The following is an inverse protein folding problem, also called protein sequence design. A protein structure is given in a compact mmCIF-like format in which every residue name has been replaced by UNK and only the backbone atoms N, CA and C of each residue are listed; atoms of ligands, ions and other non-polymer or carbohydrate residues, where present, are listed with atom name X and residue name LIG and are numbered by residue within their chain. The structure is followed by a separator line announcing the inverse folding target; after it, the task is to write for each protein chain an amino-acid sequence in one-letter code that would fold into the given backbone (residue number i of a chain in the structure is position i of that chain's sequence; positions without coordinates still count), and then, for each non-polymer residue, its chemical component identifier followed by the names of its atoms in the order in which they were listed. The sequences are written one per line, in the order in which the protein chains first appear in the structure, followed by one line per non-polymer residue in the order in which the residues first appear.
data_IF_419295217079
#
_entry.id   IF_419295217079
#
_cell.length_a   1.000
_cell.length_b   1.000
_cell.length_c   1.000
_cell.angle_alpha   90.00
_cell.angle_beta   90.00
_cell.angle_gamma   90.00
#
_symmetry.space_group_name_H-M   'P 1'
#
loop_
_entity.id
_entity.type
_entity.pdbx_description
1 polymer ?
#
# COMPACT_ATOMS: atom_id res chain seq x y z
N UNK A 1 11.40 33.43 5.08
CA UNK A 1 12.19 32.56 5.55
C UNK A 1 11.21 31.46 6.88
N UNK A 2 10.16 32.10 7.22
CA UNK A 2 9.90 31.41 8.63
C UNK A 2 8.80 30.30 7.89
N UNK A 3 8.40 30.13 6.69
CA UNK A 3 7.40 29.14 6.01
C UNK A 3 7.88 27.45 5.85
N UNK A 4 9.01 27.69 5.10
CA UNK A 4 9.87 26.57 5.20
C UNK A 4 9.98 25.69 6.37
N UNK A 5 9.91 25.67 7.55
CA UNK A 5 10.43 25.17 8.41
C UNK A 5 9.29 24.20 9.59
N UNK A 6 8.06 24.61 9.48
CA UNK A 6 7.20 24.21 9.99
C UNK A 6 6.19 23.43 9.69
N UNK A 7 6.57 22.31 8.34
CA UNK A 7 6.12 21.30 7.94
C UNK A 7 6.78 20.39 8.80
N UNK A 8 5.86 19.63 10.02
CA UNK A 8 6.14 18.73 10.96
C UNK A 8 4.49 18.30 11.29
N UNK A 9 3.40 18.64 10.85
CA UNK A 9 2.30 18.30 11.55
C UNK A 9 1.61 16.51 11.35
N UNK A 10 2.26 15.97 10.23
CA UNK A 10 2.14 14.43 10.01
C UNK A 10 3.09 13.64 9.91
N UNK A 11 3.61 13.43 11.53
CA UNK A 11 4.40 12.85 11.40
C UNK A 11 3.76 11.06 11.62
N UNK A 12 3.98 9.98 10.82
CA UNK A 12 3.28 8.93 11.60
C UNK A 12 3.50 8.57 13.08
N UNK A 13 2.64 8.14 13.36
CA UNK A 13 2.81 7.89 15.02
C UNK A 13 3.19 6.56 14.25
N UNK A 14 4.17 6.16 15.60
CA UNK A 14 4.35 4.38 15.65
C UNK A 14 3.29 3.90 15.83
N UNK A 15 3.24 3.19 14.90
CA UNK A 15 2.23 2.33 14.49
C UNK A 15 1.13 2.36 13.33
N UNK A 16 1.16 3.78 12.54
CA UNK A 16 0.27 4.08 11.35
C UNK A 16 1.23 3.75 10.41
N UNK A 17 0.53 2.69 9.84
CA UNK A 17 1.06 1.70 8.86
C UNK A 17 0.85 2.98 7.45
N UNK A 18 1.86 3.55 6.88
CA UNK A 18 1.09 4.34 6.01
C UNK A 18 1.05 3.68 4.76
N UNK A 19 -0.09 3.26 3.90
CA UNK A 19 -0.05 2.27 2.47
C UNK A 19 0.26 2.59 1.16
N UNK A 20 1.23 2.29 0.86
CA UNK A 20 1.96 2.75 -0.77
C UNK A 20 0.72 2.19 -1.66
N UNK A 21 -0.03 3.43 -2.41
CA UNK A 21 -1.39 2.77 -3.37
C UNK A 21 -0.30 2.31 -4.48
N UNK A 22 -0.70 1.14 -5.46
CA UNK A 22 -0.18 1.05 -6.89
C UNK A 22 -1.48 0.51 -7.87
N UNK A 23 -1.76 0.74 -8.56
CA UNK A 23 -2.60 1.28 -8.99
C UNK A 23 -1.99 1.39 -10.90
N UNK A 24 -3.38 1.10 -11.77
CA UNK A 24 -3.10 1.85 -13.64
C UNK A 24 -4.19 2.79 -13.39
N UNK A 25 -3.48 3.69 -14.17
CA UNK A 25 -4.02 4.56 -14.94
C UNK A 25 -5.37 4.51 -14.88
N UNK A 26 -5.76 3.29 -15.71
CA UNK A 26 -7.14 2.47 -15.89
C UNK A 26 -7.88 1.82 -15.11
N UNK A 27 -7.75 2.00 -13.66
CA UNK A 27 -8.04 1.76 -12.64
C UNK A 27 -9.75 1.58 -12.73
N UNK A 28 -10.56 0.92 -12.45
CA UNK A 28 -12.18 1.27 -12.23
C UNK A 28 -12.47 1.78 -10.55
N UNK A 29 -12.92 2.41 -11.23
CA UNK A 29 -13.56 4.00 -10.24
C UNK A 29 -14.72 3.66 -9.56
N UNK A 30 -15.13 4.02 -8.87
CA UNK A 30 -16.92 4.24 -8.34
C UNK A 30 -17.42 5.13 -9.12
N UNK A 31 -18.77 5.11 -9.88
CA UNK A 31 -19.09 6.30 -10.37
C UNK A 31 -19.43 7.57 -9.61
N UNK A 32 -19.14 8.69 -10.13
CA UNK A 32 -19.10 9.94 -9.85
C UNK A 32 -17.85 10.24 -8.98
N UNK A 33 -16.45 9.41 -8.77
CA UNK A 33 -15.47 9.71 -7.77
C UNK A 33 -14.42 9.04 -8.35
N UNK A 34 -13.15 9.99 -8.19
CA UNK A 34 -12.20 9.14 -8.17
C UNK A 34 -11.12 7.90 -7.65
N UNK A 35 -12.26 7.54 -6.50
CA UNK A 35 -11.83 6.63 -5.65
C UNK A 35 -12.03 4.86 -6.80
N UNK A 36 -10.86 3.81 -6.73
CA UNK A 36 -11.40 2.71 -6.88
C UNK A 36 -11.98 2.24 -6.75
N UNK A 37 -12.39 1.06 -6.94
CA UNK A 37 -13.74 0.69 -7.28
C UNK A 37 -13.93 -1.05 -5.81
N UNK A 38 -12.45 -1.18 -6.04
CA UNK A 38 -12.33 -1.94 -5.46
C UNK A 38 -10.62 -2.12 -4.53
N UNK A 39 -10.24 -1.89 -3.47
CA UNK A 39 -9.07 -1.79 -2.64
C UNK A 39 -8.80 -2.75 -2.57
N UNK A 40 -7.34 -3.49 -2.33
CA UNK A 40 -6.96 -4.52 -1.98
C UNK A 40 -5.76 -4.07 -0.62
N UNK A 41 -6.07 -4.02 0.89
CA UNK A 41 -4.90 -3.91 1.66
C UNK A 41 -3.99 -4.79 2.20
N UNK A 42 -3.20 -4.69 1.48
CA UNK A 42 -1.96 -5.91 1.74
C UNK A 42 -1.17 -5.65 3.09
N UNK A 43 -0.91 -6.23 4.24
CA UNK A 43 0.07 -5.75 5.65
C UNK A 43 1.02 -7.02 5.36
N UNK A 44 2.02 -6.29 5.31
CA UNK A 44 3.44 -7.17 5.39
C UNK A 44 4.74 -7.04 6.39
N UNK A 45 5.50 -7.95 6.39
CA UNK A 45 6.43 -7.32 6.86
C UNK A 45 7.90 -8.00 6.54
N UNK A 46 8.95 -7.49 6.14
CA UNK A 46 9.71 -7.85 4.77
C UNK A 46 10.66 -9.36 5.46
N UNK A 47 10.74 -9.48 7.21
CA UNK A 47 11.04 -10.14 8.24
C UNK A 47 10.43 -11.53 7.98
N UNK A 48 9.19 -11.58 7.68
CA UNK A 48 8.50 -12.62 7.84
C UNK A 48 8.68 -13.42 6.39
N UNK A 49 8.80 -14.64 6.80
CA UNK A 49 8.88 -16.33 5.34
C UNK A 49 7.43 -16.20 4.98
N UNK A 50 6.55 -16.19 6.14
CA UNK A 50 5.22 -16.41 5.31
C UNK A 50 4.66 -15.41 4.44
N UNK A 51 4.79 -14.26 4.33
CA UNK A 51 5.10 -12.72 3.63
C UNK A 51 5.63 -13.32 2.65
N UNK A 52 6.68 -13.60 2.74
CA UNK A 52 7.51 -13.90 1.16
C UNK A 52 7.02 -15.07 0.16
N UNK A 53 6.45 -16.38 0.99
CA UNK A 53 6.07 -17.32 0.17
C UNK A 53 4.57 -16.90 -0.48
N UNK A 54 3.82 -15.83 0.31
CA UNK A 54 2.84 -15.20 -0.33
C UNK A 54 3.05 -14.32 -1.46
N UNK A 55 3.99 -13.31 -1.60
CA UNK A 55 4.22 -12.55 -2.89
C UNK A 55 5.16 -13.69 -3.64
N UNK A 56 5.62 -14.46 -3.43
CA UNK A 56 5.97 -15.60 -4.12
C UNK A 56 4.70 -16.20 -5.08
N UNK A 57 3.39 -16.70 -4.52
CA UNK A 57 2.77 -17.30 -4.51
C UNK A 57 1.30 -16.20 -5.52
N UNK A 58 1.04 -15.24 -5.23
CA UNK A 58 0.30 -14.37 -5.13
C UNK A 58 0.64 -13.13 -6.08
N UNK A 59 2.17 -12.79 -5.75
CA UNK A 59 1.90 -11.56 -6.47
C UNK A 59 2.33 -11.07 -7.52
N UNK A 60 2.44 -12.32 -8.85
CA UNK A 60 2.03 -12.48 -10.01
C UNK A 60 0.61 -11.99 -10.31
N UNK A 61 0.10 -12.62 -9.53
CA UNK A 61 -2.03 -12.38 -9.82
C UNK A 61 -2.22 -11.26 -9.38
N UNK A 62 -1.61 -10.36 -8.08
CA UNK A 62 -2.01 -9.05 -7.81
C UNK A 62 -1.57 -8.27 -9.17
N UNK A 63 -0.40 -8.23 -9.20
CA UNK A 63 0.30 -7.25 -10.59
C UNK A 63 -0.48 -7.66 -12.03
N UNK A 64 -1.03 -8.43 -12.40
CA UNK A 64 -2.22 -8.77 -13.21
C UNK A 64 -3.48 -8.03 -13.01
N UNK A 65 -3.58 -8.17 -12.14
CA UNK A 65 -5.07 -7.47 -11.51
C UNK A 65 -5.13 -5.70 -11.35
N UNK A 66 -4.29 -5.60 -11.04
CA UNK A 66 -3.18 -3.99 -11.17
C UNK A 66 -2.98 -3.79 -12.33
N UNK A 67 -2.40 -4.23 -13.16
CA UNK A 67 -2.15 -3.89 -14.85
C UNK A 67 -3.68 -4.19 -15.79
N UNK A 68 -4.79 -4.71 -15.07
CA UNK A 68 -5.66 -4.52 -15.86
C UNK A 68 -6.83 -3.78 -15.38
N UNK A 69 -6.11 -3.15 -14.18
CA UNK A 69 -7.15 -2.20 -13.86
C UNK A 69 -8.30 -2.64 -12.93
N UNK A 70 -8.57 -3.71 -12.48
CA UNK A 70 -9.41 -4.17 -11.62
C UNK A 70 -9.25 -4.26 -10.19
N UNK A 71 -8.34 -3.84 -9.26
CA UNK A 71 -7.73 -3.29 -8.68
C UNK A 71 -7.00 -2.35 -8.22
N UNK A 72 -6.96 -1.56 -7.29
CA UNK A 72 -5.96 -0.67 -6.35
C UNK A 72 -4.98 -1.59 -5.76
N UNK A 73 -3.63 -1.66 -5.12
CA UNK A 73 -3.48 -2.57 -4.31
C UNK A 73 -2.53 -1.48 -3.06
N UNK A 74 -3.26 -1.23 -1.71
CA UNK A 74 -2.71 -0.58 -0.85
C UNK A 74 -1.61 -1.68 -0.01
N UNK A 75 -0.38 -1.33 -0.17
CA UNK A 75 1.22 -1.94 0.29
C UNK A 75 1.08 -1.22 1.80
N UNK A 76 0.98 -1.98 2.75
CA UNK A 76 1.30 -1.47 4.35
C UNK A 76 2.54 -2.06 4.77
N UNK A 77 3.78 -1.54 4.67
CA UNK A 77 4.89 -2.52 5.11
C UNK A 77 4.88 -1.70 6.73
N UNK A 78 5.09 -2.62 7.64
CA UNK A 78 4.92 -3.11 8.87
C UNK A 78 6.48 -3.30 9.39
N UNK A 79 6.76 -3.17 10.63
CA UNK A 79 8.25 -4.01 11.28
C UNK A 79 7.72 -4.82 12.91
N UNK A 80 6.68 -5.55 12.81
CA UNK A 80 6.15 -6.51 13.68
C UNK A 80 7.28 -6.97 14.11
N UNK A 81 8.32 -7.72 13.51
CA UNK A 81 9.38 -8.72 13.74
C UNK A 81 10.72 -8.08 13.62
N UNK A 82 10.85 -6.82 13.68
CA UNK A 82 11.44 -5.70 13.57
C UNK A 82 11.99 -5.75 15.42
N UNK A 83 12.82 -6.46 15.93
CA UNK A 83 13.18 -6.90 17.64
C UNK A 83 14.08 -6.84 17.49
N UNK A 84 15.05 -5.71 18.40
CA UNK A 84 16.59 -5.98 18.76
C UNK A 84 16.85 -7.10 19.44
#
# INVERSE_FOLDING_TARGET
VLYIVLSADDKPTAGEARGIRVEAASVVKKEGTDEPKVVVGIYEDFLCPHCGVFEQQFGPTISKLVDAGAIAADYYMVGILDRP
#
